data_IF_331104126867
#
_entry.id   IF_331104126867
#
_cell.length_a   1.000
_cell.length_b   1.000
_cell.length_c   1.000
_cell.angle_alpha   90.00
_cell.angle_beta   90.00
_cell.angle_gamma   90.00
#
_symmetry.space_group_name_H-M   'P 1'
#
loop_
_entity.id
_entity.type
_entity.pdbx_description
1 polymer ?
#
# COMPACT_ATOMS: atom_id res chain seq x y z
N UNK A 1 28.44 -0.19 -21.38
CA UNK A 1 29.21 1.32 -21.73
C UNK A 1 28.39 1.91 -20.81
N UNK A 2 28.64 1.87 -19.86
CA UNK A 2 28.11 2.79 -18.82
C UNK A 2 28.49 4.35 -19.27
N UNK A 3 27.44 5.12 -19.67
CA UNK A 3 27.06 6.47 -19.77
C UNK A 3 27.18 7.44 -18.49
N UNK A 4 28.27 7.73 -17.76
CA UNK A 4 28.70 8.60 -17.08
C UNK A 4 27.87 9.84 -17.41
N UNK A 5 26.91 10.15 -16.92
CA UNK A 5 26.30 11.55 -17.00
C UNK A 5 27.24 12.61 -16.97
N UNK A 6 27.30 13.53 -17.92
CA UNK A 6 28.27 14.38 -18.10
C UNK A 6 28.27 16.04 -16.28
N UNK A 7 28.74 15.99 -16.18
CA UNK A 7 29.28 16.84 -15.12
C UNK A 7 29.01 18.65 -15.74
N UNK A 8 27.70 19.21 -15.78
CA UNK A 8 27.99 20.39 -16.77
C UNK A 8 28.92 21.12 -16.25
N UNK A 9 30.09 21.75 -16.81
CA UNK A 9 31.14 22.44 -16.40
C UNK A 9 30.92 23.87 -15.51
N UNK A 10 29.83 24.40 -16.03
CA UNK A 10 29.60 25.68 -15.61
C UNK A 10 29.31 25.98 -14.10
N UNK A 11 28.73 25.29 -12.98
CA UNK A 11 28.80 25.47 -11.75
C UNK A 11 28.93 24.87 -10.44
N UNK A 12 30.18 23.84 -11.02
CA UNK A 12 30.35 22.88 -10.10
C UNK A 12 29.56 22.04 -9.17
N UNK A 13 28.68 22.00 -9.47
CA UNK A 13 27.46 21.44 -9.25
C UNK A 13 27.15 19.94 -9.18
N UNK A 14 26.60 18.79 -8.66
CA UNK A 14 26.37 17.53 -9.33
C UNK A 14 24.65 17.33 -8.97
N UNK A 15 24.01 17.60 -10.08
CA UNK A 15 22.42 17.17 -10.38
C UNK A 15 22.20 15.74 -9.77
N UNK A 16 21.49 15.80 -8.72
CA UNK A 16 20.66 14.74 -8.32
C UNK A 16 19.02 14.45 -8.25
N UNK A 17 18.81 14.01 -9.28
CA UNK A 17 17.64 13.91 -9.19
C UNK A 17 16.60 15.24 -8.95
N UNK A 18 16.46 15.24 -7.91
CA UNK A 18 15.36 15.74 -7.19
C UNK A 18 16.33 17.15 -6.69
N UNK A 19 17.61 17.22 -6.35
CA UNK A 19 18.64 18.27 -5.85
C UNK A 19 19.82 18.67 -6.78
N UNK A 20 20.04 19.49 -6.83
CA UNK A 20 21.97 20.04 -6.57
C UNK A 20 22.41 19.60 -5.43
N UNK A 21 23.56 18.76 -5.51
CA UNK A 21 24.65 18.94 -4.58
C UNK A 21 25.79 19.33 -4.79
N UNK A 22 26.10 20.21 -3.81
CA UNK A 22 27.56 21.54 -4.15
C UNK A 22 28.67 20.41 -3.00
N UNK A 23 29.80 19.73 -3.79
CA UNK A 23 30.76 18.77 -3.29
C UNK A 23 31.26 20.32 -2.07
N UNK A 24 31.74 21.52 -2.55
CA UNK A 24 32.55 21.88 -1.67
C UNK A 24 31.96 22.35 -0.49
N UNK A 25 30.50 22.35 0.09
CA UNK A 25 29.88 22.64 0.80
C UNK A 25 29.39 21.55 1.87
N UNK A 26 29.08 20.28 0.69
CA UNK A 26 28.72 19.07 1.82
C UNK A 26 27.47 19.01 1.54
N UNK A 27 26.53 20.24 0.91
CA UNK A 27 25.23 19.85 1.03
C UNK A 27 24.44 19.89 -0.36
N UNK A 28 23.05 20.30 0.00
CA UNK A 28 21.97 20.33 -1.02
C UNK A 28 21.68 21.84 -1.45
N UNK A 29 21.57 22.58 -2.35
CA UNK A 29 21.30 23.62 -2.93
C UNK A 29 19.71 24.19 -2.42
N UNK A 30 19.02 23.13 -3.00
CA UNK A 30 17.22 23.65 -2.09
C UNK A 30 16.99 22.46 -1.28
N UNK A 31 16.46 23.02 -0.27
CA UNK A 31 15.38 22.47 0.62
C UNK A 31 14.80 21.17 0.03
N UNK A 32 14.73 20.19 1.06
CA UNK A 32 14.10 19.44 0.80
C UNK A 32 12.54 19.08 0.73
N UNK A 33 12.33 18.62 -0.66
CA UNK A 33 11.08 18.70 -1.07
C UNK A 33 10.16 17.86 -0.22
N UNK A 34 10.54 16.69 0.11
CA UNK A 34 9.90 15.51 1.56
C UNK A 34 10.02 16.70 3.12
N UNK A 35 10.25 17.42 3.04
CA UNK A 35 10.48 18.64 4.25
C UNK A 35 11.21 17.89 5.80
N UNK A 36 10.53 18.06 6.63
CA UNK A 36 11.38 17.12 7.50
C UNK A 36 11.33 15.43 7.68
N UNK A 37 10.85 15.50 7.19
CA UNK A 37 10.91 13.77 6.79
C UNK A 37 12.42 13.46 6.09
N UNK A 38 12.65 13.89 5.68
CA UNK A 38 14.17 14.31 5.09
C UNK A 38 15.13 14.14 6.76
N UNK A 39 14.96 14.66 7.52
CA UNK A 39 15.44 14.99 8.42
C UNK A 39 14.97 16.34 8.84
N UNK A 40 15.74 16.98 10.27
CA UNK A 40 15.54 18.49 10.33
C UNK A 40 16.14 19.20 10.28
N UNK A 41 17.42 19.36 9.01
CA UNK A 41 17.67 20.14 8.40
C UNK A 41 17.28 19.53 7.43
N UNK A 42 16.97 20.96 6.45
CA UNK A 42 16.35 20.40 4.85
C UNK A 42 17.26 20.67 3.38
N UNK A 43 18.62 20.76 4.07
CA UNK A 43 20.16 20.77 2.98
C UNK A 43 21.03 20.00 3.33
N UNK A 44 21.06 19.00 4.11
CA UNK A 44 21.97 18.12 4.29
C UNK A 44 22.47 16.83 3.59
N UNK A 45 23.02 16.52 2.92
CA UNK A 45 23.88 15.40 2.08
C UNK A 45 23.73 14.07 3.17
N UNK A 46 23.24 13.29 3.14
CA UNK A 46 23.00 11.57 3.49
C UNK A 46 23.17 12.10 5.24
N UNK A 47 22.75 12.70 5.89
CA UNK A 47 22.83 13.01 7.53
C UNK A 47 24.27 12.88 7.58
N UNK A 48 25.06 13.53 7.26
CA UNK A 48 26.22 14.19 7.16
C UNK A 48 27.04 12.71 7.31
N UNK A 49 26.44 11.70 6.90
CA UNK A 49 27.59 10.11 7.01
C UNK A 49 27.97 10.12 5.80
N UNK A 50 28.45 10.59 4.15
CA UNK A 50 28.69 10.69 3.37
C UNK A 50 29.88 9.28 2.46
N UNK A 51 30.26 9.01 4.02
CA UNK A 51 31.60 7.95 3.98
C UNK A 51 30.68 6.45 4.24
N UNK A 52 29.82 6.16 4.13
CA UNK A 52 29.00 4.94 4.23
C UNK A 52 27.05 5.01 4.30
N UNK A 53 27.10 6.54 3.75
CA UNK A 53 25.01 6.40 3.32
C UNK A 53 25.75 7.23 1.78
N UNK A 54 24.37 7.09 0.87
CA UNK A 54 24.31 7.55 -0.37
C UNK A 54 23.04 8.07 -0.11
N UNK A 55 22.37 9.20 -0.96
CA UNK A 55 21.05 9.58 -1.31
C UNK A 55 20.97 9.83 -3.35
N UNK A 56 20.01 8.39 -3.55
CA UNK A 56 19.84 8.18 -4.92
C UNK A 56 19.19 8.78 -5.20
N UNK A 57 18.34 9.48 -4.75
CA UNK A 57 16.87 10.31 -5.55
C UNK A 57 17.24 11.80 -5.22
N UNK A 58 17.81 12.40 -3.82
CA UNK A 58 17.72 13.55 -3.41
C UNK A 58 16.88 13.55 -3.14
N UNK A 59 16.21 12.89 -1.76
CA UNK A 59 15.61 12.98 -0.98
C UNK A 59 15.82 12.34 0.40
N UNK A 60 16.98 11.49 0.36
CA UNK A 60 17.37 11.00 1.79
C UNK A 60 18.73 10.39 2.30
N UNK A 61 18.82 9.93 2.81
CA UNK A 61 20.28 9.20 3.32
C UNK A 61 20.08 6.91 3.30
N UNK A 62 19.72 6.86 2.01
CA UNK A 62 19.92 5.43 1.63
C UNK A 62 19.11 4.62 2.35
N UNK A 63 18.18 4.81 3.65
CA UNK A 63 17.12 3.53 4.39
C UNK A 63 16.02 3.87 3.30
N UNK A 64 15.81 4.88 2.63
CA UNK A 64 14.60 5.30 1.65
C UNK A 64 14.67 4.26 -0.16
N UNK A 65 15.95 4.14 -0.09
CA UNK A 65 16.43 3.67 -1.67
C UNK A 65 16.56 2.46 -1.69
N UNK A 66 15.93 1.25 -0.83
CA UNK A 66 15.23 -0.26 -1.10
C UNK A 66 14.39 -0.18 -0.70
N UNK A 67 13.21 -0.68 -2.16
CA UNK A 67 11.76 -0.31 -2.14
C UNK A 67 11.75 -1.33 -1.22
N UNK A 68 10.37 -1.76 -0.77
CA UNK A 68 10.07 -2.51 0.11
C UNK A 68 9.33 -3.67 -0.65
N UNK A 69 9.12 -4.94 -0.69
CA UNK A 69 8.17 -5.74 -1.28
C UNK A 69 7.07 -5.57 -0.70
N UNK A 70 5.85 -6.14 -1.42
CA UNK A 70 4.68 -5.89 -0.62
C UNK A 70 4.31 -6.62 0.76
N UNK A 71 4.80 -7.86 0.72
CA UNK A 71 5.10 -8.87 1.76
C UNK A 71 5.40 -7.67 2.79
N UNK A 72 7.16 -7.18 2.90
CA UNK A 72 7.77 -6.04 3.81
C UNK A 72 6.49 -5.14 4.03
N UNK A 73 5.42 -4.68 3.14
CA UNK A 73 4.73 -3.91 3.66
C UNK A 73 3.26 -4.28 4.70
N UNK A 74 3.18 -5.38 3.65
CA UNK A 74 2.28 -5.48 4.59
C UNK A 74 2.36 -6.46 6.11
N UNK A 75 3.39 -6.82 6.24
CA UNK A 75 3.99 -7.93 7.86
C UNK A 75 4.12 -6.28 8.63
N UNK A 76 5.11 -5.07 8.01
CA UNK A 76 4.45 -4.14 8.81
C UNK A 76 3.49 -3.35 9.30
N UNK A 77 2.45 -3.49 8.04
CA UNK A 77 0.67 -3.03 8.31
C UNK A 77 0.41 -3.83 9.44
N UNK A 78 0.50 -4.92 9.50
CA UNK A 78 0.20 -6.11 10.82
C UNK A 78 0.69 -5.94 12.10
N UNK A 79 1.71 -5.86 12.05
CA UNK A 79 2.70 -5.75 13.15
C UNK A 79 2.25 -4.32 14.19
N UNK A 80 1.32 -3.45 12.76
CA UNK A 80 1.02 -1.80 13.59
C UNK A 80 -0.18 -2.64 13.85
N UNK A 81 -1.13 -3.10 13.75
CA UNK A 81 -2.39 -3.34 13.84
C UNK A 81 -3.15 -2.81 13.01
N UNK A 82 -2.62 -2.17 11.57
CA UNK A 82 -3.41 -2.13 11.15
C UNK A 82 -4.53 -2.24 10.39
N UNK A 83 -4.57 -3.42 9.96
CA UNK A 83 -5.15 -4.96 9.29
C UNK A 83 -6.62 -5.02 10.22
N UNK A 84 -7.08 -4.36 11.64
CA UNK A 84 -7.61 -4.64 11.65
C UNK A 84 -7.37 -5.79 13.01
N UNK A 85 -7.59 -5.73 14.22
CA UNK A 85 -8.04 -6.73 15.37
C UNK A 85 -9.36 -7.30 15.03
N UNK A 86 -8.90 -8.81 15.25
CA UNK A 86 -9.91 -10.22 15.36
C UNK A 86 -10.78 -9.82 16.62
N UNK A 87 -11.21 -8.56 16.83
CA UNK A 87 -12.63 -8.43 17.90
C UNK A 87 -13.90 -7.92 16.96
N UNK A 88 -13.69 -8.11 15.73
CA UNK A 88 -15.08 -8.19 15.39
C UNK A 88 -15.67 -9.43 14.17
N UNK A 89 -15.69 -10.58 14.93
CA UNK A 89 -16.17 -12.05 14.54
C UNK A 89 -15.37 -12.76 13.38
N UNK A 90 -14.03 -13.26 13.87
CA UNK A 90 -13.45 -14.35 13.23
C UNK A 90 -13.36 -14.22 11.38
N UNK A 91 -13.41 -13.09 10.63
CA UNK A 91 -13.27 -12.68 9.39
C UNK A 91 -12.05 -12.72 8.77
N UNK A 92 -12.14 -12.92 7.76
CA UNK A 92 -10.49 -12.54 6.77
C UNK A 92 -10.72 -11.10 6.63
N UNK A 93 -10.09 -10.09 6.57
CA UNK A 93 -9.99 -8.84 6.02
C UNK A 93 -8.97 -8.24 5.51
N UNK A 94 -9.26 -7.10 4.97
CA UNK A 94 -8.07 -6.63 4.20
C UNK A 94 -8.16 -4.93 4.20
N UNK A 95 -7.27 -4.14 4.12
CA UNK A 95 -7.23 -2.85 3.46
C UNK A 95 -5.72 -2.56 2.42
N UNK A 96 -6.43 -1.49 1.75
CA UNK A 96 -5.40 -0.97 1.23
C UNK A 96 -4.52 -0.14 1.94
N UNK A 97 -3.05 0.04 2.13
CA UNK A 97 -1.58 0.63 2.34
C UNK A 97 -1.30 1.68 1.76
N UNK A 98 -0.40 3.02 2.20
CA UNK A 98 0.31 3.16 1.07
C UNK A 98 1.85 2.88 1.67
N UNK A 99 2.73 2.33 0.41
CA UNK A 99 3.78 2.01 0.76
C UNK A 99 4.42 2.26 -0.30
N UNK A 100 5.69 3.16 0.22
CA UNK A 100 6.88 3.99 -1.08
C UNK A 100 6.18 4.32 -1.86
N UNK A 101 4.80 5.30 -1.39
CA UNK A 101 4.32 5.73 -2.48
C UNK A 101 3.39 5.25 -3.14
N UNK A 102 3.17 4.02 -3.36
CA UNK A 102 2.11 2.84 -4.06
C UNK A 102 1.63 2.44 -2.84
N UNK A 103 0.03 2.61 -3.75
CA UNK A 103 -1.00 1.40 -2.80
C UNK A 103 -0.77 -0.11 -3.08
N UNK A 104 -0.97 -0.84 -1.50
CA UNK A 104 -0.49 -1.71 -1.94
C UNK A 104 -1.85 -2.97 -1.02
N UNK A 105 -2.59 -3.64 -1.61
CA UNK A 105 -3.66 -4.38 -0.93
C UNK A 105 -2.94 -5.55 0.11
N UNK A 106 -3.33 -4.80 1.15
CA UNK A 106 -2.90 -6.24 2.20
C UNK A 106 -3.89 -6.76 3.15
N UNK A 107 -3.82 -8.47 2.94
CA UNK A 107 -5.02 -9.14 3.65
C UNK A 107 -4.17 -9.74 5.01
N UNK A 108 -4.93 -9.92 6.15
CA UNK A 108 -4.48 -10.33 7.16
C UNK A 108 -4.04 -11.88 7.00
N UNK A 109 -2.98 -11.80 7.49
CA UNK A 109 -2.43 -12.95 7.66
C UNK A 109 -1.91 -13.86 8.99
N UNK A 110 -2.95 -14.82 9.21
CA UNK A 110 -3.32 -15.53 10.18
C UNK A 110 -2.03 -16.68 9.83
N UNK A 111 -1.32 -16.68 9.13
CA UNK A 111 -0.21 -18.10 8.63
C UNK A 111 -1.52 -19.48 8.12
N UNK A 112 -2.26 -18.97 7.88
CA UNK A 112 -3.57 -20.11 7.62
C UNK A 112 -3.21 -20.43 6.07
N UNK A 113 -2.77 -21.25 5.80
CA UNK A 113 -2.43 -22.34 4.32
C UNK A 113 -3.36 -23.03 3.61
N UNK A 114 -4.25 -23.60 4.56
CA UNK A 114 -5.12 -24.10 3.39
C UNK A 114 -5.96 -23.63 2.43
N UNK A 115 -5.93 -24.38 1.16
CA UNK A 115 -5.96 -24.04 -0.07
C UNK A 115 -7.07 -23.38 -0.05
N UNK A 116 -8.64 -23.55 0.49
CA UNK A 116 -9.92 -22.99 0.08
C UNK A 116 -9.72 -21.80 0.84
N UNK A 117 -9.10 -21.40 1.81
CA UNK A 117 -8.88 -20.32 2.73
C UNK A 117 -7.53 -19.29 1.89
N UNK A 118 -6.89 -19.73 1.42
CA UNK A 118 -6.08 -18.73 0.22
C UNK A 118 -6.90 -18.30 -0.61
N UNK A 119 -8.05 -19.27 -1.15
CA UNK A 119 -8.57 -18.65 -2.63
C UNK A 119 -10.12 -17.67 -1.96
N UNK A 120 -10.49 -18.03 -0.69
CA UNK A 120 -11.26 -16.81 -0.07
C UNK A 120 -10.50 -15.92 0.00
N UNK A 121 -9.25 -15.52 0.62
CA UNK A 121 -8.25 -14.53 0.62
C UNK A 121 -8.07 -13.99 -0.68
N UNK A 122 -7.87 -14.71 -1.53
CA UNK A 122 -8.19 -13.67 -3.04
C UNK A 122 -9.70 -13.00 -3.36
N UNK A 123 -10.97 -13.52 -2.88
CA UNK A 123 -11.54 -13.39 -2.95
C UNK A 123 -11.87 -11.42 -2.09
N UNK A 124 -11.10 -11.51 -1.30
CA UNK A 124 -11.15 -10.48 -0.12
C UNK A 124 -10.20 -9.87 -0.96
N UNK A 125 -9.14 -10.21 -1.34
CA UNK A 125 -8.14 -9.05 -2.26
C UNK A 125 -8.87 -8.60 -3.43
N UNK A 126 -10.10 -9.21 -4.37
CA UNK A 126 -10.56 -8.56 -4.95
C UNK A 126 -11.57 -7.62 -4.56
N UNK A 127 -12.10 -7.89 -3.29
CA UNK A 127 -12.52 -6.50 -2.69
C UNK A 127 -11.78 -5.00 -2.11
N UNK A 128 -10.62 -5.37 -1.95
CA UNK A 128 -10.03 -4.47 -1.31
C UNK A 128 -9.34 -3.39 -2.58
N UNK A 129 -9.08 -4.16 -3.23
CA UNK A 129 -8.55 -3.71 -4.88
C UNK A 129 -9.87 -2.69 -5.24
N UNK A 130 -11.38 -2.58 -5.44
CA UNK A 130 -12.17 -2.11 -5.40
C UNK A 130 -11.99 -0.76 -4.55
N UNK A 131 -11.24 -0.60 -3.68
CA UNK A 131 -11.25 0.40 -2.76
C UNK A 131 -9.94 1.23 -3.12
N UNK A 132 -8.87 0.88 -4.53
CA UNK A 132 -7.88 1.41 -4.62
C UNK A 132 -8.51 2.83 -5.36
N UNK A 133 -9.28 2.67 -6.29
CA UNK A 133 -9.45 3.87 -6.94
C UNK A 133 -10.30 5.09 -6.07
N UNK A 134 -10.73 4.20 -5.04
CA UNK A 134 -10.95 5.77 -4.19
C UNK A 134 -10.42 5.99 -2.89
N UNK A 135 -8.79 5.75 -2.70
CA UNK A 135 -8.47 5.90 -1.66
C UNK A 135 -7.24 7.18 -2.24
N UNK A 136 -7.36 7.71 -1.03
CA UNK A 136 -5.96 8.86 -1.46
C UNK A 136 -4.90 8.37 -2.31
N UNK A 137 -4.43 9.68 -3.50
CA UNK A 137 -3.34 9.29 -3.77
C UNK A 137 -1.96 9.37 -2.79
N UNK A 138 -1.58 8.00 -2.71
CA UNK A 138 -0.17 7.95 -1.74
C UNK A 138 0.60 9.10 -2.17
N UNK A 139 0.48 9.79 -1.63
CA UNK A 139 1.98 11.31 -2.03
C UNK A 139 3.08 10.02 -1.74
N UNK A 140 4.18 10.78 -2.20
CA UNK A 140 6.01 9.87 -2.33
C UNK A 140 6.39 10.23 -1.29
N UNK A 141 6.08 9.58 -0.15
CA UNK A 141 6.60 9.55 1.61
C UNK A 141 7.84 8.41 1.95
N UNK A 142 8.70 8.53 1.41
CA UNK A 142 9.72 7.38 1.79
C UNK A 142 10.39 8.36 3.60
N UNK A 143 10.86 6.53 3.50
CA UNK A 143 10.33 5.54 3.79
C UNK A 143 9.02 5.53 4.84
N UNK A 144 7.65 6.07 4.78
CA UNK A 144 6.68 6.07 5.84
C UNK A 144 5.61 4.81 4.79
N UNK A 145 5.50 3.58 5.92
CA UNK A 145 3.93 3.15 5.95
C UNK A 145 3.32 3.98 6.50
N UNK A 146 1.60 4.58 5.56
CA UNK A 146 0.91 5.30 5.87
C UNK A 146 -0.51 4.16 5.71
N UNK A 147 -1.62 4.52 6.66
CA UNK A 147 -2.99 3.75 6.62
C UNK A 147 -3.34 4.06 5.47
N UNK A 148 -3.86 3.56 4.46
CA UNK A 148 -4.52 3.64 3.44
C UNK A 148 -5.57 5.11 3.54
N UNK A 149 -5.24 5.91 2.97
CA UNK A 149 -6.65 6.81 3.02
C UNK A 149 -8.04 6.25 3.00
N UNK A 150 -8.62 5.09 3.05
CA UNK A 150 -10.23 4.22 3.20
C UNK A 150 -10.19 4.13 4.74
N UNK A 151 -10.59 4.97 5.46
CA UNK A 151 -11.63 5.04 7.13
C UNK A 151 -12.29 5.87 7.18
N UNK A 152 -12.75 5.94 7.84
CA UNK A 152 -14.29 7.18 7.85
C UNK A 152 -14.31 8.31 7.55
N UNK A 153 -14.29 8.55 6.57
CA UNK A 153 -14.27 10.06 6.08
C UNK A 153 -14.30 10.68 4.31
N UNK A 154 -14.20 9.33 3.49
CA UNK A 154 -14.73 9.38 2.36
C UNK A 154 -16.01 9.75 1.95
N UNK A 155 -16.15 10.85 1.34
CA UNK A 155 -17.30 11.31 1.01
C UNK A 155 -18.93 10.43 0.30
N UNK A 156 -18.63 9.14 -0.24
CA UNK A 156 -19.47 8.06 -0.51
C UNK A 156 -19.03 6.68 0.26
N UNK A 157 -18.74 6.15 1.61
CA UNK A 157 -18.24 5.00 1.82
C UNK A 157 -19.00 4.14 1.83
N UNK A 158 -20.13 4.01 1.05
CA UNK A 158 -20.83 2.88 0.98
C UNK A 158 -20.78 2.66 -0.63
N UNK A 159 -20.65 3.73 -1.60
CA UNK A 159 -20.82 3.44 -2.88
C UNK A 159 -19.18 2.66 -3.22
N UNK A 160 -17.88 2.88 -2.36
CA UNK A 160 -17.12 1.86 -2.44
C UNK A 160 -17.43 0.69 -2.15
N UNK A 161 -17.67 1.01 -0.89
CA UNK A 161 -18.28 -0.86 -0.73
C UNK A 161 -19.02 -1.55 -1.25
N UNK A 162 -20.05 -0.52 -1.94
CA UNK A 162 -20.73 -1.37 -2.95
C UNK A 162 -20.43 -1.97 -4.10
N UNK A 163 -19.26 -1.50 -4.53
CA UNK A 163 -18.46 -1.47 -5.79
C UNK A 163 -17.43 -3.12 -5.31
N UNK A 164 -16.38 -2.93 -3.84
CA UNK A 164 -16.17 -4.11 -3.66
C UNK A 164 -16.57 -4.89 -3.19
N UNK A 165 -18.13 -5.14 -2.62
CA UNK A 165 -18.63 -6.43 -2.35
C UNK A 165 -19.34 -7.07 -3.63
N UNK A 166 -19.58 -6.01 -4.88
CA UNK A 166 -19.69 -6.58 -6.75
C UNK A 166 -18.53 -7.35 -6.40
N UNK A 167 -17.08 -7.07 -6.57
CA UNK A 167 -15.92 -7.38 -6.66
C UNK A 167 -16.01 -9.20 -5.98
N UNK A 168 -16.18 -8.77 -4.48
CA UNK A 168 -16.18 -9.92 -3.67
C UNK A 168 -17.07 -11.67 -4.08
N UNK A 169 -18.42 -10.85 -4.40
CA UNK A 169 -19.54 -11.45 -5.20
C UNK A 169 -18.95 -12.76 -6.74
N UNK A 170 -18.51 -11.37 -7.26
CA UNK A 170 -18.09 -12.57 -8.70
C UNK A 170 -17.11 -12.79 -8.46
N UNK A 171 -16.02 -12.75 -7.99
CA UNK A 171 -15.35 -13.41 -7.36
C UNK A 171 -15.37 -14.85 -6.77
N UNK A 172 -16.54 -14.62 -5.67
CA UNK A 172 -16.86 -16.03 -5.24
C UNK A 172 -17.43 -16.84 -6.23
N UNK A 173 -18.13 -16.65 -6.87
CA UNK A 173 -18.85 -17.09 -7.94
C UNK A 173 -17.98 -17.80 -9.00
N UNK A 174 -17.13 -17.47 -9.71
CA UNK A 174 -15.86 -18.25 -10.08
C UNK A 174 -15.15 -18.90 -9.15
N UNK A 175 -15.07 -19.02 -7.93
CA UNK A 175 -14.03 -20.18 -7.03
C UNK A 175 -14.58 -21.52 -7.68
N UNK A 176 -13.87 -22.27 -7.95
CA UNK A 176 -14.01 -24.03 -8.68
C UNK A 176 -13.59 -24.81 -7.55
N UNK A 177 -14.29 -25.70 -6.89
CA UNK A 177 -14.05 -26.38 -5.93
C UNK A 177 -14.01 -27.34 -6.37
N UNK A 178 -13.41 -27.91 -7.27
CA UNK A 178 -13.59 -29.05 -8.27
C UNK A 178 -11.89 -29.49 -7.98
N UNK A 179 -11.75 -30.98 -7.26
CA UNK A 179 -10.37 -31.44 -6.40
C UNK A 179 -10.33 -30.41 -5.45
N UNK A 180 -10.49 -29.88 -4.52
CA UNK A 180 -10.39 -29.02 -3.52
C UNK A 180 -10.69 -29.89 -2.15
N UNK A 181 -10.49 -29.73 -1.28
CA UNK A 181 -10.53 -30.07 0.36
C UNK A 181 -12.57 -30.22 0.55
N UNK A 182 -12.69 -31.09 1.43
CA UNK A 182 -13.72 -31.02 1.81
C UNK A 182 -14.13 -30.11 2.62
N UNK A 183 -15.63 -29.66 2.48
CA UNK A 183 -15.98 -28.24 2.30
C UNK A 183 -15.97 -27.12 2.06
N UNK A 184 -15.11 -27.27 0.70
CA UNK A 184 -14.52 -26.10 0.02
C UNK A 184 -15.96 -25.43 -0.27
N UNK A 185 -17.22 -25.80 -1.06
CA UNK A 185 -18.25 -25.25 -1.30
C UNK A 185 -18.88 -24.77 -0.26
N UNK A 186 -19.16 -25.16 0.94
CA UNK A 186 -19.49 -25.14 2.15
C UNK A 186 -19.16 -23.73 2.69
N UNK A 187 -18.23 -23.54 2.59
CA UNK A 187 -17.11 -22.23 2.99
C UNK A 187 -17.29 -21.57 1.87
N UNK A 188 -17.47 -21.77 0.60
CA UNK A 188 -18.01 -20.20 -0.62
C UNK A 188 -19.40 -19.72 -0.09
N UNK A 189 -19.98 -20.69 0.07
CA UNK A 189 -21.42 -20.40 0.08
C UNK A 189 -21.56 -19.84 1.73
N UNK A 190 -20.93 -19.99 2.07
CA UNK A 190 -21.05 -18.96 4.03
C UNK A 190 -20.46 -18.04 3.01
N UNK A 191 -19.30 -17.49 2.39
CA UNK A 191 -18.53 -16.30 2.25
C UNK A 191 -19.67 -15.61 1.24
N UNK A 192 -20.02 -16.29 0.33
CA UNK A 192 -20.89 -15.41 -0.49
C UNK A 192 -22.02 -14.96 -0.22
N UNK A 193 -22.93 -15.80 1.12
CA UNK A 193 -24.21 -15.13 1.85
C UNK A 193 -23.96 -14.03 2.66
N UNK A 194 -22.51 -14.16 3.16
CA UNK A 194 -22.25 -12.76 4.11
C UNK A 194 -22.07 -11.50 2.84
N UNK A 195 -20.98 -12.07 1.71
CA UNK A 195 -21.13 -10.53 0.58
C UNK A 195 -22.27 -10.03 0.16
N UNK A 196 -23.40 -11.02 -0.22
CA UNK A 196 -24.61 -10.45 -0.59
C UNK A 196 -25.29 -9.73 0.70
N UNK A 197 -25.09 -10.13 1.78
CA UNK A 197 -25.79 -9.61 3.07
C UNK A 197 -25.02 -8.21 3.51
N UNK A 198 -23.83 -8.05 2.88
CA UNK A 198 -23.23 -6.68 3.47
C UNK A 198 -22.82 -6.16 2.15
N UNK A 199 -22.85 -6.25 0.86
CA UNK A 199 -22.80 -5.55 0.06
C UNK A 199 -24.25 -5.18 -0.22
N UNK A 200 -25.08 -5.68 0.28
CA UNK A 200 -27.01 -5.17 -0.02
C UNK A 200 -27.20 -4.04 0.73
N UNK A 201 -26.90 -4.06 2.12
CA UNK A 201 -26.94 -2.83 2.75
C UNK A 201 -26.06 -1.84 2.28
N UNK A 202 -24.37 -1.84 1.50
CA UNK A 202 -23.99 -0.52 1.08
C UNK A 202 -24.52 -0.53 -0.44
N UNK A 203 -24.67 -1.02 -0.91
CA UNK A 203 -25.59 -0.96 -2.15
C UNK A 203 -26.91 0.21 -1.90
N UNK A 204 -27.60 -0.56 -1.60
CA UNK A 204 -29.06 0.33 -0.61
C UNK A 204 -28.78 1.40 -0.81
N UNK A 205 -27.91 1.67 0.76
CA UNK A 205 -27.73 3.04 0.80
C UNK A 205 -26.71 3.81 -0.20
N UNK A 206 -25.80 3.49 -1.30
CA UNK A 206 -25.64 3.93 -2.23
C UNK A 206 -26.85 4.15 -3.41
N UNK A 207 -27.64 3.70 -2.98
CA UNK A 207 -28.65 3.58 -4.10
C UNK A 207 -28.50 3.19 -5.51
N UNK A 208 -27.66 1.75 -5.37
CA UNK A 208 -27.64 1.15 -6.38
C UNK A 208 -28.11 -0.84 -6.29
N UNK A 209 -28.16 -1.14 -7.40
CA UNK A 209 -28.39 -2.95 -7.29
C UNK A 209 -27.10 -3.67 -7.04
N UNK A 210 -27.58 -4.62 -5.89
CA UNK A 210 -26.45 -5.55 -6.10
C UNK A 210 -25.82 -6.46 -7.24
#
# INVERSE_FOLDING_TARGET
MARFLEVPQETGTHYNFHRDYDPSTGRYLQSDPIGLRGGINWFVYVSASPLIRFDISGLSDSSCCTPRTDGQCCSEAQSRGWLGFNSRGGFIHGRPICCDGRIVVCIFDDGDTDPVSLMLKECVRAHENAHIPHTRNCEYTCPELKPGAGGPGSPDVDTGECEAYKADIDCLLNINCRGMPEGCEGRKNRALLQAESRGGIHCRNAGQLL
#
